data_IF_911121471503
#
_entry.id   IF_911121471503
#
_cell.length_a   1.000
_cell.length_b   1.000
_cell.length_c   1.000
_cell.angle_alpha   90.00
_cell.angle_beta   90.00
_cell.angle_gamma   90.00
#
_symmetry.space_group_name_H-M   'P 1'
#
loop_
_entity.id
_entity.type
_entity.pdbx_description
1 polymer ?
#
# COMPACT_ATOMS: atom_id res chain seq x y z
N UNK A 1 14.18 -40.64 -38.04
CA UNK A 1 14.25 -39.56 -36.83
C UNK A 1 14.03 -37.89 -36.86
N UNK A 2 13.36 -37.51 -36.52
CA UNK A 2 13.30 -36.16 -36.83
C UNK A 2 12.73 -35.78 -35.67
N UNK A 3 13.42 -34.83 -34.76
CA UNK A 3 13.99 -34.02 -33.40
C UNK A 3 13.07 -32.47 -33.54
N UNK A 4 11.93 -32.42 -32.98
CA UNK A 4 11.20 -31.21 -32.66
C UNK A 4 11.39 -30.81 -31.54
N UNK A 5 12.76 -29.79 -31.44
CA UNK A 5 12.77 -29.08 -30.33
C UNK A 5 11.59 -27.55 -30.56
N UNK A 6 10.77 -27.94 -29.27
CA UNK A 6 9.80 -26.55 -29.27
C UNK A 6 10.56 -26.06 -28.28
N UNK A 7 10.98 -25.33 -28.23
CA UNK A 7 11.50 -23.84 -27.71
C UNK A 7 10.39 -23.08 -27.64
N UNK A 8 9.34 -23.43 -26.83
CA UNK A 8 8.85 -22.46 -26.73
C UNK A 8 9.28 -20.57 -25.99
N UNK A 9 9.67 -19.91 -26.15
CA UNK A 9 10.04 -18.45 -25.79
C UNK A 9 8.60 -17.73 -25.37
N UNK A 10 8.47 -17.81 -24.15
CA UNK A 10 7.42 -16.74 -23.28
C UNK A 10 7.85 -15.59 -22.83
N UNK A 11 7.61 -14.90 -24.54
CA UNK A 11 8.25 -13.10 -24.11
C UNK A 11 7.13 -12.38 -23.63
N UNK A 12 7.46 -12.67 -22.34
CA UNK A 12 6.55 -11.78 -21.29
C UNK A 12 6.69 -11.02 -21.61
N UNK A 13 6.17 -10.04 -22.51
CA UNK A 13 6.09 -8.76 -22.59
C UNK A 13 5.50 -7.27 -21.58
N UNK A 14 6.78 -7.51 -20.71
CA UNK A 14 6.56 -6.51 -19.57
C UNK A 14 6.28 -5.04 -19.83
N UNK A 15 5.02 -4.39 -20.17
CA UNK A 15 4.76 -3.49 -20.70
C UNK A 15 4.62 -2.21 -19.53
N UNK A 16 5.64 -0.99 -19.35
CA UNK A 16 6.05 -0.41 -18.31
C UNK A 16 4.61 0.55 -18.39
N UNK A 17 4.21 0.30 -17.15
CA UNK A 17 2.87 1.06 -16.49
C UNK A 17 3.12 2.27 -16.48
N UNK A 18 3.08 3.11 -17.69
CA UNK A 18 3.33 4.55 -17.41
C UNK A 18 2.07 5.39 -16.54
N UNK A 19 2.21 5.20 -14.84
CA UNK A 19 1.47 5.92 -13.96
C UNK A 19 1.23 7.56 -14.47
N UNK A 20 -0.33 7.98 -14.35
CA UNK A 20 -0.20 9.23 -14.91
C UNK A 20 0.86 10.14 -14.09
N UNK A 21 0.47 11.19 -14.84
CA UNK A 21 1.46 12.70 -13.69
C UNK A 21 0.79 12.88 -12.49
N UNK A 22 -0.67 12.53 -12.21
CA UNK A 22 -2.39 12.83 -11.37
C UNK A 22 -2.38 11.69 -10.75
N UNK A 23 -2.23 10.89 -9.56
CA UNK A 23 -2.65 9.83 -9.39
C UNK A 23 -4.26 10.05 -8.55
N UNK A 24 -5.06 9.00 -8.55
CA UNK A 24 -5.97 8.94 -7.20
C UNK A 24 -5.44 7.60 -6.54
N UNK A 25 -5.06 8.67 -5.28
CA UNK A 25 -4.12 7.31 -4.46
C UNK A 25 -5.19 7.54 -3.06
N UNK A 26 -5.61 6.15 -2.86
CA UNK A 26 -5.95 5.48 -1.99
C UNK A 26 -5.39 4.94 -0.44
N UNK A 27 -5.02 5.56 0.36
CA UNK A 27 -4.28 5.42 1.91
C UNK A 27 -5.26 4.62 2.68
N UNK A 28 -5.38 3.55 2.68
CA UNK A 28 -6.09 2.54 3.82
C UNK A 28 -5.35 2.34 5.28
N UNK A 29 -5.90 2.36 5.94
CA UNK A 29 -5.42 2.34 8.12
C UNK A 29 -5.93 1.27 8.42
N UNK A 30 -5.20 0.25 8.92
CA UNK A 30 -6.04 -0.79 9.94
C UNK A 30 -5.46 -0.53 11.25
N UNK A 31 -5.76 -1.95 11.99
CA UNK A 31 -5.46 -1.74 13.22
C UNK A 31 -4.24 -1.65 13.88
N UNK A 32 -3.11 -2.55 12.90
CA UNK A 32 -1.99 -2.62 13.27
C UNK A 32 -1.62 -1.87 13.81
N UNK A 33 -0.22 -2.04 14.82
CA UNK A 33 0.67 -0.72 15.62
C UNK A 33 1.65 -0.14 14.14
N UNK A 34 1.71 1.20 14.12
CA UNK A 34 2.91 1.57 13.18
C UNK A 34 1.66 2.53 12.23
N UNK A 35 0.64 3.74 13.25
CA UNK A 35 0.19 4.85 12.83
C UNK A 35 0.91 5.75 12.09
N UNK A 36 2.05 5.95 12.72
CA UNK A 36 3.58 6.50 12.09
C UNK A 36 3.71 6.32 10.69
N UNK A 37 3.75 5.05 10.17
CA UNK A 37 3.94 4.99 8.69
C UNK A 37 3.03 5.87 7.80
N UNK A 38 1.39 5.03 7.87
CA UNK A 38 0.56 6.07 7.69
C UNK A 38 0.79 7.95 7.28
N UNK A 39 0.80 8.11 8.32
CA UNK A 39 1.08 9.70 8.65
C UNK A 39 2.36 10.19 8.15
N UNK A 40 3.60 9.22 7.70
CA UNK A 40 4.74 9.52 6.90
C UNK A 40 4.41 9.52 5.70
N UNK A 41 3.81 8.76 5.07
CA UNK A 41 2.97 8.57 4.27
C UNK A 41 2.27 9.55 3.51
N UNK A 42 1.51 9.86 3.97
CA UNK A 42 0.05 11.19 3.70
C UNK A 42 0.90 12.89 3.80
N UNK A 43 2.14 12.73 4.95
CA UNK A 43 3.01 13.82 4.82
C UNK A 43 4.28 14.38 3.69
N UNK A 44 4.66 12.99 2.36
CA UNK A 44 4.75 12.48 1.37
C UNK A 44 4.35 12.79 -0.04
N UNK A 45 2.88 12.89 0.14
CA UNK A 45 2.04 12.61 -0.75
C UNK A 45 1.44 14.20 -1.14
N UNK A 46 1.78 15.12 -2.20
CA UNK A 46 1.50 15.89 -2.42
C UNK A 46 -0.06 16.38 -3.15
N UNK A 47 -0.64 16.90 -2.24
CA UNK A 47 -2.48 16.95 -3.11
C UNK A 47 -2.64 17.86 -4.15
N UNK A 48 -1.41 18.74 -4.74
CA UNK A 48 -1.45 19.07 -5.67
C UNK A 48 -1.49 18.52 -7.03
N UNK A 49 -0.54 17.39 -6.56
CA UNK A 49 -0.15 16.52 -8.02
C UNK A 49 -1.19 14.95 -7.92
N UNK A 50 -1.91 14.94 -6.81
CA UNK A 50 -2.61 13.76 -6.49
C UNK A 50 -3.94 13.92 -5.87
N UNK A 51 -4.86 13.00 -6.52
CA UNK A 51 -6.07 13.07 -5.62
C UNK A 51 -6.16 12.26 -4.39
N UNK A 52 -6.01 12.29 -2.67
CA UNK A 52 -5.61 11.89 -2.05
C UNK A 52 -7.09 11.31 -1.12
N UNK A 53 -7.23 10.13 -1.42
CA UNK A 53 -8.21 9.75 -0.46
C UNK A 53 -7.66 8.44 0.43
N UNK A 54 -8.80 8.77 1.81
CA UNK A 54 -8.37 8.03 3.36
C UNK A 54 -9.53 7.35 3.64
N UNK A 55 -9.11 6.32 4.45
CA UNK A 55 -10.21 5.29 4.98
C UNK A 55 -9.42 4.80 5.89
N UNK A 56 -10.32 4.78 7.26
CA UNK A 56 -9.96 4.30 8.59
C UNK A 56 -10.66 3.23 9.11
N UNK A 57 -10.21 1.94 9.29
CA UNK A 57 -10.74 1.38 10.35
C UNK A 57 -10.86 1.10 11.71
N UNK A 58 -12.37 0.62 12.11
CA UNK A 58 -12.58 1.12 13.40
C UNK A 58 -11.66 1.16 14.80
N UNK A 59 -10.77 -0.04 14.45
CA UNK A 59 -9.32 -0.42 15.14
C UNK A 59 -8.30 0.37 14.61
N UNK A 60 -8.01 1.01 13.59
CA UNK A 60 -7.09 2.41 12.92
C UNK A 60 -7.30 3.78 13.90
N UNK A 61 -8.70 3.74 14.18
CA UNK A 61 -8.80 4.81 15.22
C UNK A 61 -8.16 5.27 16.61
N UNK A 62 -8.22 3.72 17.22
CA UNK A 62 -8.02 3.41 18.24
C UNK A 62 -6.21 3.37 18.33
N UNK A 63 -5.63 3.03 17.34
CA UNK A 63 -4.24 2.73 17.42
C UNK A 63 -3.43 3.82 16.98
N UNK A 64 -4.32 5.04 15.87
CA UNK A 64 -3.97 6.46 16.12
C UNK A 64 -3.78 7.42 17.19
N UNK A 65 -4.86 6.81 18.20
CA UNK A 65 -4.80 7.54 19.21
C UNK A 65 -4.19 7.54 20.24
N UNK A 66 -3.61 6.52 20.45
CA UNK A 66 -2.76 5.69 21.10
C UNK A 66 -1.23 5.97 20.67
N UNK A 67 -0.74 6.14 19.31
CA UNK A 67 0.41 6.56 18.49
C UNK A 67 0.53 7.91 18.18
N UNK A 68 -0.11 8.57 17.79
CA UNK A 68 -0.32 10.35 17.43
C UNK A 68 -0.57 11.03 18.13
N UNK A 69 0.16 11.63 18.08
CA UNK A 69 -0.08 12.70 19.72
C UNK A 69 -0.52 13.55 18.48
N UNK A 70 -2.08 14.44 18.62
CA UNK A 70 -2.92 14.95 18.19
C UNK A 70 -3.46 14.67 17.09
N UNK A 71 -3.48 13.01 16.86
CA UNK A 71 -4.54 12.28 15.50
C UNK A 71 -3.58 12.14 14.61
N UNK A 72 -4.54 11.69 13.66
CA UNK A 72 -3.78 11.41 11.84
C UNK A 72 -3.94 13.27 11.42
N UNK A 73 -2.91 13.23 10.87
CA UNK A 73 -3.26 14.87 9.91
C UNK A 73 -2.93 14.82 8.48
N UNK A 74 -3.99 15.17 7.93
CA UNK A 74 -4.41 15.18 6.28
C UNK A 74 -3.93 16.06 5.60
N UNK A 75 -3.27 16.14 4.18
CA UNK A 75 -2.78 17.22 3.69
C UNK A 75 -4.10 18.18 3.33
N UNK A 76 -3.76 19.18 2.72
CA UNK A 76 -4.81 19.98 2.65
C UNK A 76 -5.50 19.09 1.14
N UNK A 77 -7.18 19.26 1.33
CA UNK A 77 -7.69 18.54 0.11
C UNK A 77 -8.18 17.19 0.09
N UNK A 78 -7.22 16.62 1.16
CA UNK A 78 -7.30 14.95 0.77
C UNK A 78 -8.55 14.89 1.63
N UNK A 79 -9.27 13.69 1.04
CA UNK A 79 -11.13 13.34 1.55
C UNK A 79 -10.70 12.01 2.17
N UNK A 80 -11.62 12.31 3.61
CA UNK A 80 -11.50 10.94 4.32
C UNK A 80 -13.03 10.79 4.52
N UNK A 81 -13.09 9.45 4.32
CA UNK A 81 -14.67 8.42 3.47
C UNK A 81 -15.26 7.79 4.76
N UNK A 82 -15.73 7.23 5.35
CA UNK A 82 -16.59 6.68 6.25
C UNK A 82 -16.74 5.50 5.39
N UNK A 83 -15.63 4.34 6.28
CA UNK A 83 -15.76 3.09 6.28
C UNK A 83 -16.78 1.81 5.93
N UNK A 84 -18.11 2.83 6.46
CA UNK A 84 -19.33 1.68 6.44
C UNK A 84 -19.90 2.32 5.18
N UNK A 85 -20.01 3.32 4.22
CA UNK A 85 -20.13 3.65 3.24
C UNK A 85 -19.67 3.51 1.84
N UNK A 86 -20.60 2.75 0.80
CA UNK A 86 -20.41 2.25 0.04
C UNK A 86 -20.38 3.04 -1.12
N UNK A 87 -20.65 4.31 -1.05
CA UNK A 87 -20.51 5.58 -2.03
C UNK A 87 -19.51 6.28 -2.15
N UNK A 88 -18.32 5.97 -2.07
CA UNK A 88 -17.17 6.54 -2.20
C UNK A 88 -16.58 6.10 -3.68
N UNK A 89 -16.13 6.87 -4.70
CA UNK A 89 -15.88 6.73 -5.96
C UNK A 89 -15.13 5.86 -6.28
N UNK A 90 -13.82 5.00 -5.35
CA UNK A 90 -13.34 4.07 -5.89
C UNK A 90 -14.57 2.67 -5.10
N UNK A 91 -15.62 2.60 -4.78
CA UNK A 91 -16.26 1.66 -4.55
C UNK A 91 -16.44 0.80 -5.59
N UNK A 92 -17.10 1.64 -6.75
CA UNK A 92 -16.88 0.83 -8.27
C UNK A 92 -15.50 0.41 -9.24
N UNK A 93 -15.74 -0.50 -9.93
CA UNK A 93 -14.84 -0.66 -11.10
C UNK A 93 -14.69 0.57 -12.18
N UNK A 94 -16.08 0.89 -12.20
CA UNK A 94 -16.08 2.10 -13.24
C UNK A 94 -15.09 3.16 -12.80
N UNK A 95 -14.67 3.58 -11.49
CA UNK A 95 -13.77 4.66 -11.20
C UNK A 95 -12.76 4.31 -9.95
N UNK A 96 -12.27 3.30 -10.37
CA UNK A 96 -11.48 2.98 -9.53
C UNK A 96 -10.24 3.99 -9.12
N UNK A 97 -9.16 3.50 -7.95
CA UNK A 97 -8.01 4.17 -7.46
C UNK A 97 -6.86 3.67 -8.91
N UNK A 98 -6.27 4.67 -8.78
CA UNK A 98 -4.93 4.48 -10.07
C UNK A 98 -3.99 3.05 -8.85
N UNK A 99 -4.08 3.65 -7.40
CA UNK A 99 -2.91 3.06 -6.52
C UNK A 99 -3.76 3.11 -5.31
N UNK A 100 -3.75 1.83 -4.58
CA UNK A 100 -4.68 1.53 -3.43
C UNK A 100 -2.99 0.85 -2.16
N UNK A 101 -3.06 1.74 -1.14
CA UNK A 101 -2.14 1.29 -0.07
C UNK A 101 -2.74 0.93 1.39
N UNK A 102 -2.36 -0.13 1.84
CA UNK A 102 -2.94 -0.32 3.32
C UNK A 102 -1.80 -0.24 3.96
N UNK A 103 -2.11 1.02 5.39
CA UNK A 103 -0.84 1.01 5.70
C UNK A 103 -0.68 1.44 7.18
N UNK A 104 -0.58 1.01 8.03
CA UNK A 104 -0.44 -0.29 8.62
C UNK A 104 -1.37 -1.71 8.13
N UNK A 105 -0.72 -2.62 8.04
CA UNK A 105 -2.03 -3.32 7.09
C UNK A 105 -2.02 -4.63 8.25
N UNK A 106 -3.33 -4.96 8.65
CA UNK A 106 -3.94 -6.01 9.73
C UNK A 106 -3.45 -7.39 8.97
N UNK A 107 -2.97 -8.61 9.15
CA UNK A 107 -3.23 -9.99 9.11
C UNK A 107 -5.10 -10.87 8.75
N UNK A 108 -6.09 -9.89 9.55
CA UNK A 108 -6.93 -10.10 9.34
C UNK A 108 -7.49 -9.46 8.41
N UNK A 109 -7.18 -7.75 8.02
CA UNK A 109 -7.84 -7.66 6.76
C UNK A 109 -7.10 -8.07 5.48
N UNK A 110 -5.54 -8.17 5.66
CA UNK A 110 -4.80 -8.87 4.39
C UNK A 110 -6.09 -10.04 3.68
N UNK A 111 -6.59 -11.16 5.03
CA UNK A 111 -6.99 -12.47 5.00
C UNK A 111 -8.40 -12.13 4.35
N UNK A 112 -9.00 -11.20 4.81
CA UNK A 112 -10.31 -10.89 3.63
C UNK A 112 -10.20 -10.42 2.95
N UNK A 113 -9.10 -9.81 2.40
CA UNK A 113 -8.85 -9.04 0.46
C UNK A 113 -8.31 -10.57 -0.19
N UNK A 114 -7.34 -11.13 0.60
CA UNK A 114 -6.93 -12.20 -0.31
C UNK A 114 -8.46 -13.28 -0.36
N UNK A 115 -9.24 -13.60 0.21
CA UNK A 115 -10.36 -14.00 -0.02
C UNK A 115 -11.79 -13.37 -0.35
N UNK A 116 -11.08 -12.47 -1.11
CA UNK A 116 -12.38 -11.53 -1.87
C UNK A 116 -13.49 -11.00 -1.06
N UNK A 117 -13.07 -10.65 0.08
CA UNK A 117 -14.35 -9.87 1.32
C UNK A 117 -14.98 -8.89 0.74
N UNK A 118 -16.08 -7.92 0.43
CA UNK A 118 -16.52 -6.79 0.68
C UNK A 118 -17.25 -6.63 1.20
N UNK A 119 -17.14 -6.61 2.62
CA UNK A 119 -18.08 -6.13 3.73
C UNK A 119 -18.23 -4.52 4.16
N UNK A 120 -16.73 -3.78 4.26
CA UNK A 120 -16.76 -2.26 3.87
C UNK A 120 -16.43 -1.86 3.04
N UNK A 121 -16.08 0.00 2.56
CA UNK A 121 -15.44 -0.01 1.81
C UNK A 121 -14.08 0.25 1.18
N UNK A 122 -13.29 -0.15 2.73
CA UNK A 122 -11.95 -0.57 2.45
C UNK A 122 -11.62 -2.18 1.52
N UNK A 123 -12.27 -2.88 2.04
CA UNK A 123 -12.38 -4.62 1.66
C UNK A 123 -12.67 -4.34 0.40
N UNK A 124 -13.66 -3.61 -0.25
CA UNK A 124 -14.32 -3.13 -1.38
C UNK A 124 -13.42 -2.44 -2.39
N UNK A 125 -12.67 -1.58 -1.88
CA UNK A 125 -11.58 -0.45 -2.69
C UNK A 125 -10.27 -1.54 -3.19
N UNK A 126 -10.24 -2.73 -2.15
CA UNK A 126 -8.99 -3.30 -2.40
C UNK A 126 -9.26 -4.59 -3.25
N UNK A 127 -10.76 -5.55 -3.14
CA UNK A 127 -11.32 -6.48 -4.66
C UNK A 127 -11.37 -5.19 -5.67
N UNK A 128 -12.10 -3.90 -5.76
CA UNK A 128 -11.48 -3.56 -7.00
C UNK A 128 -10.68 -3.19 -7.40
N UNK A 129 -9.40 -2.45 -6.46
CA UNK A 129 -8.15 -2.47 -7.44
C UNK A 129 -7.86 -3.88 -8.08
N UNK A 130 -8.42 -5.41 -7.44
CA UNK A 130 -7.22 -6.16 -8.05
C UNK A 130 -7.89 -6.69 -9.09
N UNK A 131 -9.25 -6.79 -9.39
CA UNK A 131 -10.34 -6.88 -10.47
C UNK A 131 -9.89 -6.00 -11.67
N UNK A 132 -9.67 -4.95 -11.33
CA UNK A 132 -9.53 -3.63 -12.02
C UNK A 132 -8.28 -3.79 -12.71
N UNK A 133 -6.56 -4.78 -12.09
CA UNK A 133 -5.70 -4.68 -12.34
C UNK A 133 -4.89 -3.27 -12.15
N UNK A 134 -5.19 -2.52 -10.65
CA UNK A 134 -4.96 -1.15 -10.29
C UNK A 134 -4.23 -2.03 -9.63
N UNK A 135 -2.62 -0.55 -9.03
CA UNK A 135 -2.09 -1.07 -7.97
C UNK A 135 -2.56 -1.52 -6.21
N UNK A 136 -2.21 -2.49 -5.84
CA UNK A 136 -2.77 -2.63 -4.23
C UNK A 136 -1.44 -2.80 -4.00
N UNK A 137 -0.84 -1.95 -2.71
CA UNK A 137 0.73 -2.57 -1.79
C UNK A 137 -0.54 -2.58 -0.70
N UNK A 138 -0.21 -3.71 -0.07
CA UNK A 138 -0.15 -4.21 1.48
C UNK A 138 1.05 -4.10 2.18
N UNK A 139 1.19 -3.25 3.48
CA UNK A 139 2.26 -2.56 4.15
C UNK A 139 2.01 -3.62 5.62
N UNK A 140 1.98 -5.15 5.40
CA UNK A 140 1.72 -5.74 7.11
C UNK A 140 2.31 -5.43 8.02
N UNK A 141 1.96 -5.30 9.25
CA UNK A 141 2.93 -5.59 10.82
C UNK A 141 2.80 -6.68 11.48
N UNK A 142 3.07 -7.48 11.57
CA UNK A 142 3.47 -8.93 11.96
C UNK A 142 4.36 -9.61 12.63
N UNK A 143 4.32 -10.28 13.88
CA UNK A 143 4.96 -11.18 13.94
C UNK A 143 4.59 -12.04 15.46
N UNK A 144 4.92 -13.24 15.47
CA UNK A 144 5.44 -14.04 14.11
C UNK A 144 4.70 -14.51 13.34
N UNK A 145 5.28 -14.72 11.76
CA UNK A 145 4.23 -15.01 10.90
C UNK A 145 3.46 -16.77 11.45
N UNK A 146 1.85 -16.75 10.89
CA UNK A 146 1.51 -18.04 10.61
C UNK A 146 1.39 -18.70 9.16
N UNK A 147 1.38 -20.44 9.13
CA UNK A 147 1.37 -20.32 7.70
C UNK A 147 0.31 -19.97 7.04
N UNK A 148 -0.70 -19.62 7.87
CA UNK A 148 -2.09 -19.09 7.50
C UNK A 148 -1.60 -17.53 6.66
N UNK A 149 -0.77 -16.45 7.59
CA UNK A 149 -0.80 -15.70 6.74
C UNK A 149 -0.03 -15.76 5.76
N UNK A 150 1.21 -16.51 5.55
CA UNK A 150 2.21 -16.72 4.54
C UNK A 150 1.14 -17.41 3.55
N UNK A 151 -0.29 -18.28 3.45
CA UNK A 151 -0.86 -18.49 2.48
C UNK A 151 -1.97 -17.25 1.69
N UNK A 152 -2.10 -16.42 2.64
CA UNK A 152 -2.60 -14.86 2.24
C UNK A 152 -2.10 -14.29 1.59
N UNK A 153 -0.77 -14.09 2.04
CA UNK A 153 0.30 -13.35 1.15
C UNK A 153 0.39 -14.19 -0.49
N UNK A 154 0.55 -15.43 -0.47
CA UNK A 154 1.03 -16.00 -1.83
C UNK A 154 -0.61 -15.73 -2.59
N UNK A 155 -1.51 -16.01 -2.08
CA UNK A 155 -3.02 -15.54 -2.76
C UNK A 155 -2.62 -14.08 -3.44
N UNK A 156 -2.15 -13.33 -2.48
CA UNK A 156 -2.11 -11.72 -3.23
C UNK A 156 -1.57 -11.17 -3.75
N UNK A 157 0.00 -11.95 -3.67
CA UNK A 157 0.90 -11.68 -4.91
C UNK A 157 0.37 -12.53 -6.24
N UNK A 158 0.10 -13.56 -6.05
CA UNK A 158 -0.51 -14.23 -7.44
C UNK A 158 -1.62 -13.69 -7.83
N UNK A 159 -2.33 -13.24 -6.82
CA UNK A 159 -3.02 -11.53 -7.82
C UNK A 159 -2.88 -10.30 -7.90
N UNK A 160 -1.58 -10.24 -8.11
CA UNK A 160 -0.67 -9.45 -9.17
C UNK A 160 -0.99 -8.17 -7.76
N UNK A 161 -0.67 -8.37 -5.95
CA UNK A 161 -0.64 -7.66 -5.01
C UNK A 161 0.91 -7.16 -4.67
N UNK A 162 1.30 -5.85 -4.39
CA UNK A 162 2.59 -5.91 -3.63
C UNK A 162 2.47 -6.23 -2.25
N UNK A 163 3.09 -7.07 -1.55
CA UNK A 163 3.34 -7.06 0.25
C UNK A 163 4.75 -6.91 -0.07
N UNK A 164 4.75 -5.43 0.94
CA UNK A 164 5.41 -5.29 1.42
C UNK A 164 5.56 -4.87 3.18
N UNK A 165 6.26 -5.93 3.84
CA UNK A 165 6.57 -5.65 5.37
C UNK A 165 6.72 -4.56 5.36
N UNK A 166 6.14 -3.71 6.95
CA UNK A 166 6.71 -2.84 7.79
C UNK A 166 8.36 -3.13 8.39
N UNK A 167 9.34 -3.07 7.38
CA UNK A 167 10.57 -3.63 8.26
C UNK A 167 11.47 -2.78 7.88
N UNK A 168 12.04 -1.89 8.76
CA UNK A 168 12.61 -0.68 8.75
C UNK A 168 14.24 -1.15 8.38
N UNK A 169 14.82 -0.57 7.16
CA UNK A 169 16.32 -0.95 7.31
C UNK A 169 17.17 0.17 7.84
N UNK A 170 18.06 -0.77 8.58
CA UNK A 170 18.62 -0.44 9.73
C UNK A 170 20.61 0.47 9.10
N UNK A 171 20.54 -0.20 7.85
CA UNK A 171 21.82 0.69 6.92
C UNK A 171 22.16 1.77 6.92
N UNK A 172 20.85 2.59 6.84
CA UNK A 172 20.53 4.09 6.47
C UNK A 172 20.52 5.12 6.92
N UNK A 173 21.31 4.41 8.13
CA UNK A 173 21.62 5.35 8.94
C UNK A 173 21.21 6.28 10.40
N UNK A 174 19.68 5.81 10.21
CA UNK A 174 18.61 6.36 10.91
C UNK A 174 18.70 6.69 12.10
N UNK A 175 18.58 7.68 13.14
CA UNK A 175 18.73 8.28 13.86
C UNK A 175 17.43 7.94 14.97
N UNK A 176 16.15 8.77 14.51
CA UNK A 176 15.16 8.70 14.76
C UNK A 176 14.00 7.50 14.87
N UNK A 177 12.96 7.25 15.38
CA UNK A 177 11.96 6.68 14.80
C UNK A 177 11.39 6.68 13.40
N UNK A 178 11.18 8.26 13.26
CA UNK A 178 10.90 8.65 12.01
C UNK A 178 11.69 8.53 10.44
N UNK A 179 12.98 8.82 10.79
CA UNK A 179 14.03 8.15 10.54
C UNK A 179 14.04 6.41 9.89
N UNK A 180 13.59 5.77 10.92
CA UNK A 180 13.27 4.32 10.66
C UNK A 180 11.96 4.07 9.69
N UNK A 181 11.32 4.46 10.23
CA UNK A 181 9.83 4.93 9.20
C UNK A 181 9.54 5.55 7.70
N UNK A 182 10.71 6.22 8.06
CA UNK A 182 10.83 6.87 6.41
C UNK A 182 11.28 6.14 5.52
N UNK A 183 12.45 5.06 5.89
CA UNK A 183 12.69 3.69 5.48
C UNK A 183 12.01 2.93 4.59
N UNK A 184 10.65 2.58 5.13
CA UNK A 184 9.71 1.89 4.67
C UNK A 184 8.89 2.89 3.61
N UNK A 185 8.23 3.86 4.41
CA UNK A 185 7.51 5.06 3.36
C UNK A 185 8.24 5.31 1.93
N UNK A 186 9.36 5.28 1.94
CA UNK A 186 10.45 5.43 0.95
C UNK A 186 9.66 4.56 -0.21
N UNK A 187 9.92 2.99 0.41
CA UNK A 187 10.02 2.14 -0.30
C UNK A 187 8.27 2.05 -1.03
N UNK A 188 7.47 2.71 -0.34
CA UNK A 188 5.92 2.28 -0.83
C UNK A 188 5.75 3.51 -1.58
N UNK A 189 6.53 4.98 -1.45
CA UNK A 189 6.43 5.91 -2.44
C UNK A 189 7.43 5.07 -3.88
N UNK A 190 8.12 4.72 -4.12
CA UNK A 190 8.46 4.06 -5.29
C UNK A 190 8.19 3.58 -5.90
N UNK A 191 7.38 2.68 -5.30
CA UNK A 191 6.43 1.29 -5.41
C UNK A 191 4.91 2.36 -6.48
N UNK A 192 4.31 3.74 -5.74
CA UNK A 192 3.75 4.32 -6.34
C UNK A 192 4.22 5.11 -7.42
N UNK A 193 5.08 5.20 -7.74
CA UNK A 193 5.90 6.01 -8.73
C UNK A 193 6.22 7.69 -8.55
N UNK A 194 6.09 7.70 -6.97
CA UNK A 194 6.04 9.13 -6.56
C UNK A 194 7.62 9.32 -6.02
N UNK A 195 8.21 10.43 -6.52
CA UNK A 195 9.53 11.04 -6.02
C UNK A 195 9.91 11.14 -4.72
N UNK A 196 11.11 10.88 -4.17
CA UNK A 196 11.30 11.18 -2.85
C UNK A 196 12.70 10.93 -2.42
N UNK A 197 12.97 11.77 -1.49
CA UNK A 197 14.61 11.50 -0.88
C UNK A 197 14.37 11.24 0.83
N UNK A 198 13.87 10.62 0.98
CA UNK A 198 13.37 10.55 2.33
C UNK A 198 14.32 9.14 3.13
N UNK A 199 14.90 8.31 2.29
CA UNK A 199 15.98 7.35 2.87
C UNK A 199 17.04 7.13 1.35
N UNK A 200 18.03 6.74 2.00
CA UNK A 200 19.42 6.84 1.21
C UNK A 200 19.26 5.99 0.47
N UNK A 201 19.48 5.50 -1.00
CA UNK A 201 19.66 4.80 -1.94
C UNK A 201 20.80 3.66 -1.81
N UNK A 202 20.80 2.46 -2.31
CA UNK A 202 22.40 1.83 -2.23
C UNK A 202 23.05 1.96 -3.27
N UNK A 203 24.19 1.94 -3.20
CA UNK A 203 25.08 2.60 -3.42
C UNK A 203 25.16 3.88 -4.47
N UNK A 204 24.25 4.64 -3.81
CA UNK A 204 24.43 6.38 -3.97
C UNK A 204 25.41 7.10 -2.92
N UNK A 205 26.00 7.49 -4.17
CA UNK A 205 27.26 8.09 -3.31
C UNK A 205 26.42 9.42 -2.58
N UNK A 206 27.31 9.74 -1.61
CA UNK A 206 26.56 11.23 -0.94
C UNK A 206 28.07 11.88 -1.40
N UNK A 207 27.69 12.75 -2.25
CA UNK A 207 27.74 14.22 -2.70
C UNK A 207 28.00 15.00 -1.23
#
# INVERSE_FOLDING_TARGET
MRNFSAASCFCSVIWPIILPANLKILVAMTGASGALYAQRLLDNLNPREHEIHVVQSNYAQQVIAEELAGGLKLPDGAKLHNLKSMNAPFASGSNPPDAMVVIPCTMGTMGRIAHGYSEDVLLRAADVALKEKRKLILVPRETPLSLVHIKNMELLLLAGATILPANPSFYSGAKTIVDLADTVVARVLDHLGVKNDLAPRWSEEKE
#
